data_IF_278517899753
#
_entry.id   IF_278517899753
#
_cell.length_a   1.000
_cell.length_b   1.000
_cell.length_c   1.000
_cell.angle_alpha   90.00
_cell.angle_beta   90.00
_cell.angle_gamma   90.00
#
_symmetry.space_group_name_H-M   'P 1'
#
loop_
_entity.id
_entity.type
_entity.pdbx_description
1 polymer ?
#
# COMPACT_ATOMS: atom_id res chain seq x y z
N UNK A 1 4.80 23.45 -1.04
CA UNK A 1 4.06 23.76 0.08
C UNK A 1 3.00 25.00 0.33
N UNK A 2 3.20 25.93 -0.29
CA UNK A 2 2.14 26.82 -0.24
C UNK A 2 1.41 27.17 -1.44
N UNK A 3 1.90 26.65 -2.86
CA UNK A 3 1.52 27.15 -3.94
C UNK A 3 0.53 26.07 -4.83
N UNK A 4 0.53 24.76 -4.17
CA UNK A 4 -0.46 23.98 -4.53
C UNK A 4 -1.73 23.59 -3.39
N UNK A 5 -1.89 24.16 -2.29
CA UNK A 5 -3.25 24.31 -1.38
C UNK A 5 -3.87 25.27 -2.45
N UNK A 6 -2.86 26.80 -3.04
CA UNK A 6 -3.59 27.40 -3.12
C UNK A 6 -4.55 27.21 -4.58
N UNK A 7 -3.72 26.31 -5.47
CA UNK A 7 -4.55 26.14 -6.53
C UNK A 7 -5.53 25.48 -6.75
N UNK A 8 -5.94 25.22 -5.47
CA UNK A 8 -7.05 23.73 -4.94
C UNK A 8 -7.74 24.75 -4.55
N UNK A 9 -7.73 26.15 -3.48
CA UNK A 9 -8.71 26.68 -3.23
C UNK A 9 -8.96 27.80 -4.25
N UNK A 10 -7.71 28.07 -4.69
CA UNK A 10 -7.95 29.46 -5.60
C UNK A 10 -8.81 28.85 -6.96
N UNK A 11 -9.02 27.83 -7.88
CA UNK A 11 -9.87 27.39 -8.33
C UNK A 11 -11.32 27.68 -7.50
N UNK A 12 -11.49 27.71 -6.05
CA UNK A 12 -13.15 28.29 -5.55
C UNK A 12 -12.82 29.73 -5.27
N UNK A 13 -11.95 30.48 -5.65
CA UNK A 13 -11.76 31.78 -5.38
C UNK A 13 -11.73 32.64 -7.35
N UNK A 14 -12.58 32.61 -7.99
CA UNK A 14 -12.63 32.99 -9.41
C UNK A 14 -13.06 35.18 -9.18
N UNK A 15 -11.78 35.29 -8.22
CA UNK A 15 -12.11 36.72 -7.96
C UNK A 15 -10.54 37.26 -7.90
N UNK A 16 -9.18 37.97 -9.06
CA UNK A 16 -8.47 38.58 -9.06
C UNK A 16 -7.32 37.81 -9.45
N UNK A 17 -5.87 37.72 -9.77
CA UNK A 17 -4.57 36.94 -9.83
C UNK A 17 -4.15 38.15 -7.79
N UNK A 18 -4.80 37.56 -6.80
CA UNK A 18 -3.88 37.60 -5.99
C UNK A 18 -3.34 36.18 -4.97
N UNK A 19 -2.49 35.59 -5.02
CA UNK A 19 -2.20 34.70 -4.21
C UNK A 19 -2.94 35.05 -2.68
N UNK A 20 -3.64 34.14 -1.73
CA UNK A 20 -4.28 34.61 -0.69
C UNK A 20 -2.91 34.59 0.13
N UNK A 21 -2.95 35.56 0.80
CA UNK A 21 -2.08 35.38 2.53
C UNK A 21 -2.04 34.47 3.26
N UNK A 22 -1.13 33.68 3.83
CA UNK A 22 -0.82 32.83 4.42
C UNK A 22 -1.99 32.93 5.70
N UNK A 23 -1.84 33.97 6.62
CA UNK A 23 -3.23 34.12 7.40
C UNK A 23 -4.56 33.95 6.67
N UNK A 24 -4.39 34.81 6.11
CA UNK A 24 -6.20 34.44 5.33
C UNK A 24 -6.46 32.81 4.88
N UNK A 25 -5.52 31.65 4.60
CA UNK A 25 -5.25 30.42 4.67
C UNK A 25 -5.62 30.11 5.77
N UNK A 26 -5.03 30.33 6.91
CA UNK A 26 -5.07 29.75 8.16
C UNK A 26 -6.57 30.18 8.82
N UNK A 27 -6.60 31.15 8.33
CA UNK A 27 -8.09 31.21 9.06
C UNK A 27 -9.34 30.47 8.23
N UNK A 28 -9.04 30.02 7.20
CA UNK A 28 -10.32 29.82 6.48
C UNK A 28 -10.06 28.25 7.11
N UNK A 29 -8.54 27.77 6.85
CA UNK A 29 -8.83 26.36 7.50
C UNK A 29 -9.39 25.94 8.92
N UNK A 30 -8.86 27.12 9.59
CA UNK A 30 -9.56 27.30 11.61
C UNK A 30 -11.21 27.43 11.14
N UNK A 31 -11.72 28.25 10.83
CA UNK A 31 -13.01 27.82 10.41
C UNK A 31 -13.85 26.87 9.36
N UNK A 32 -13.36 25.98 8.76
CA UNK A 32 -13.76 24.41 7.94
C UNK A 32 -13.62 23.71 9.11
N UNK A 33 -12.30 24.15 10.53
CA UNK A 33 -11.98 22.47 11.08
C UNK A 33 -12.90 22.90 12.48
N UNK A 34 -13.59 24.13 12.41
CA UNK A 34 -14.64 24.65 13.73
C UNK A 34 -15.99 23.97 12.93
N UNK A 35 -16.24 23.47 11.59
CA UNK A 35 -18.05 23.28 11.47
C UNK A 35 -18.06 21.61 11.88
N UNK A 36 -19.54 21.72 12.30
CA UNK A 36 -19.52 20.05 12.75
C UNK A 36 -18.82 19.49 12.01
N UNK A 37 -18.83 18.00 12.75
CA UNK A 37 -18.44 16.32 12.02
C UNK A 37 -19.94 16.20 11.18
N UNK A 38 -19.61 15.77 10.26
CA UNK A 38 -20.98 14.88 9.07
C UNK A 38 -21.06 13.45 9.95
N UNK A 39 -22.51 13.63 10.31
CA UNK A 39 -22.27 12.13 11.53
C UNK A 39 -22.19 10.98 10.43
N UNK A 40 -23.00 10.96 9.66
CA UNK A 40 -22.93 9.38 8.81
C UNK A 40 -21.35 9.01 8.55
N UNK A 41 -20.59 10.36 8.26
CA UNK A 41 -19.70 10.36 7.54
C UNK A 41 -18.60 9.40 8.61
N UNK A 42 -18.40 9.04 9.82
CA UNK A 42 -17.32 9.28 11.00
C UNK A 42 -17.71 7.62 11.27
N UNK A 43 -16.17 6.96 11.12
CA UNK A 43 -15.92 5.61 11.21
C UNK A 43 -14.02 5.94 12.64
N UNK A 44 -13.63 5.25 13.07
CA UNK A 44 -13.03 5.11 13.92
C UNK A 44 -11.68 4.06 14.03
N UNK A 45 -10.19 4.26 13.56
CA UNK A 45 -9.59 3.42 13.45
C UNK A 45 -8.40 3.69 14.35
N UNK A 46 -8.23 2.69 15.40
CA UNK A 46 -7.49 3.06 16.74
C UNK A 46 -8.14 4.31 17.72
N UNK A 47 -6.67 5.14 17.30
CA UNK A 47 -7.16 6.53 18.26
C UNK A 47 -7.71 7.89 16.68
N UNK A 48 -7.90 7.25 15.58
CA UNK A 48 -7.73 8.36 14.51
C UNK A 48 -9.39 8.30 14.36
N UNK A 49 -9.87 9.20 14.00
CA UNK A 49 -11.04 9.57 13.36
C UNK A 49 -10.96 9.72 12.33
N UNK A 50 -12.27 9.35 11.24
CA UNK A 50 -12.09 9.57 9.81
C UNK A 50 -13.54 10.39 9.75
N UNK A 51 -13.55 11.51 9.27
CA UNK A 51 -14.48 12.39 9.06
C UNK A 51 -14.78 13.53 7.96
N UNK A 52 -15.93 13.78 7.42
CA UNK A 52 -16.12 14.85 6.49
C UNK A 52 -16.74 15.89 7.56
N UNK A 53 -15.96 17.31 7.45
CA UNK A 53 -16.85 18.44 7.47
C UNK A 53 -17.40 19.41 6.00
N UNK A 54 -18.85 19.44 6.26
CA UNK A 54 -19.54 20.20 5.38
C UNK A 54 -19.13 22.07 5.18
N UNK A 55 -18.66 22.85 4.15
CA UNK A 55 -18.44 23.75 4.90
C UNK A 55 -19.95 24.39 3.82
N UNK A 56 -20.45 25.10 4.22
CA UNK A 56 -21.65 26.21 3.50
C UNK A 56 -21.53 26.77 2.31
N UNK A 57 -21.74 27.14 1.30
CA UNK A 57 -22.29 28.30 0.72
C UNK A 57 -21.45 29.63 0.97
N UNK A 58 -21.12 30.39 0.41
CA UNK A 58 -20.82 31.57 0.62
C UNK A 58 -20.43 32.75 -0.32
N UNK A 59 -21.15 33.95 -1.20
CA UNK A 59 -21.18 34.44 -2.38
C UNK A 59 -20.25 34.58 -3.28
N UNK A 60 -19.78 33.19 -3.35
CA UNK A 60 -19.08 32.68 -4.90
C UNK A 60 -18.38 31.20 -4.56
N UNK A 61 -18.87 30.62 -3.74
CA UNK A 61 -18.63 28.89 -3.49
C UNK A 61 -19.99 28.08 -3.46
N UNK A 62 -20.06 27.08 -4.01
CA UNK A 62 -20.81 25.82 -3.64
C UNK A 62 -20.71 25.18 -2.70
N UNK A 63 -21.58 24.24 -2.05
CA UNK A 63 -21.14 23.95 -0.78
C UNK A 63 -20.59 22.73 -1.08
N UNK A 64 -19.61 22.45 -0.06
CA UNK A 64 -18.10 21.55 -0.52
C UNK A 64 -18.05 20.50 1.27
N UNK A 65 -17.47 19.44 1.00
CA UNK A 65 -16.72 18.47 1.92
C UNK A 65 -15.79 18.64 2.02
N UNK A 66 -14.61 18.53 2.95
CA UNK A 66 -13.34 18.13 3.51
C UNK A 66 -13.23 16.72 4.38
N UNK A 67 -12.58 16.06 3.14
CA UNK A 67 -12.43 14.72 4.21
C UNK A 67 -11.39 14.66 5.21
N UNK A 68 -11.44 14.30 6.39
CA UNK A 68 -10.14 14.36 7.34
C UNK A 68 -10.12 13.16 8.08
N UNK A 69 -8.70 13.31 8.83
CA UNK A 69 -8.52 12.18 9.51
C UNK A 69 -7.59 13.02 10.76
N UNK A 70 -7.69 12.85 11.87
CA UNK A 70 -7.61 13.23 13.08
C UNK A 70 -7.35 12.29 13.89
N UNK A 71 -6.09 12.36 15.02
CA UNK A 71 -6.20 11.18 16.57
C UNK A 71 -7.01 12.58 17.33
N UNK A 72 -7.53 11.44 18.49
CA UNK A 72 -8.02 11.78 19.50
C UNK A 72 -6.75 12.59 20.40
N UNK A 73 -5.58 11.83 20.45
CA UNK A 73 -4.81 11.96 21.35
C UNK A 73 -3.57 12.82 21.06
N UNK A 74 -2.95 12.45 19.66
CA UNK A 74 -1.63 12.61 19.38
C UNK A 74 -2.11 14.24 17.98
N UNK A 75 -1.09 14.88 18.11
CA UNK A 75 -1.48 16.33 17.42
C UNK A 75 -0.96 15.86 16.13
N UNK A 76 -1.61 15.10 14.98
CA UNK A 76 -1.58 14.89 13.88
C UNK A 76 -3.24 15.17 13.35
N UNK A 77 -3.01 15.38 12.29
CA UNK A 77 -4.10 16.03 11.51
C UNK A 77 -3.98 16.07 9.85
N UNK A 78 -4.88 15.55 9.24
CA UNK A 78 -4.31 14.93 7.53
C UNK A 78 -5.69 15.29 6.79
N UNK A 79 -5.99 16.21 5.47
CA UNK A 79 -6.36 16.30 4.65
C UNK A 79 -6.66 15.24 3.67
N UNK A 80 -7.57 14.34 3.29
CA UNK A 80 -7.04 13.61 2.39
C UNK A 80 -7.65 14.28 0.90
N UNK A 81 -8.65 14.75 0.72
CA UNK A 81 -9.28 15.24 -0.56
C UNK A 81 -10.34 16.36 -0.09
N UNK A 82 -10.67 17.44 -1.32
CA UNK A 82 -12.30 18.21 -1.48
C UNK A 82 -12.78 17.70 -1.50
N UNK A 83 -14.08 17.71 -1.52
CA UNK A 83 -15.46 16.95 -1.86
C UNK A 83 -16.29 18.24 -2.45
N UNK A 84 -16.58 18.15 -3.44
CA UNK A 84 -17.12 19.12 -4.41
C UNK A 84 -17.89 18.56 -5.30
N UNK A 85 -18.32 19.59 -6.64
CA UNK A 85 -18.41 18.80 -7.80
C UNK A 85 -17.68 18.00 -8.75
N UNK A 86 -16.26 18.35 -8.44
CA UNK A 86 -15.77 16.99 -8.38
C UNK A 86 -14.30 16.90 -7.60
N UNK A 87 -14.25 15.95 -7.17
CA UNK A 87 -12.92 15.64 -6.00
C UNK A 87 -11.51 16.14 -6.35
N UNK A 88 -11.03 16.73 -5.39
CA UNK A 88 -9.79 17.78 -5.94
C UNK A 88 -8.95 16.97 -4.62
N UNK A 89 -7.27 16.84 -4.78
CA UNK A 89 -6.64 15.74 -3.95
C UNK A 89 -5.05 16.84 -3.85
N UNK A 90 -4.97 17.66 -3.00
CA UNK A 90 -4.07 18.22 -2.32
C UNK A 90 -2.43 18.57 -3.45
N UNK A 91 -2.21 17.30 -3.15
CA UNK A 91 -0.96 17.05 -4.21
C UNK A 91 -0.80 16.72 -5.51
N UNK A 92 -2.00 16.95 -6.71
CA UNK A 92 -2.57 16.23 -7.88
C UNK A 92 -3.11 16.98 -8.39
N UNK A 93 -2.95 17.68 -9.20
CA UNK A 93 -4.21 18.02 -10.56
C UNK A 93 -5.28 16.72 -11.75
N UNK A 94 -5.06 15.88 -11.50
CA UNK A 94 -5.86 14.86 -12.47
C UNK A 94 -5.58 13.19 -11.90
N UNK A 95 -5.59 13.40 -10.46
CA UNK A 95 -6.62 12.18 -10.34
C UNK A 95 -5.60 12.05 -8.50
N UNK A 96 -5.83 10.63 -7.84
CA UNK A 96 -5.27 10.76 -6.26
C UNK A 96 -4.30 11.27 -6.28
N UNK A 97 -3.48 11.88 -4.53
CA UNK A 97 -2.68 11.84 -4.40
C UNK A 97 -2.51 11.66 -2.75
N UNK A 98 -1.68 11.27 -2.17
CA UNK A 98 -1.43 11.09 -0.82
C UNK A 98 -2.19 12.05 -0.17
N UNK A 99 -2.64 11.70 1.32
CA UNK A 99 -2.87 12.60 2.25
C UNK A 99 -1.95 13.77 2.23
N UNK A 100 -2.57 14.92 2.72
CA UNK A 100 -1.73 16.01 3.29
C UNK A 100 -1.62 16.20 4.69
N UNK A 101 -0.42 16.20 5.46
CA UNK A 101 -0.06 16.27 6.93
C UNK A 101 -0.68 17.76 6.89
N UNK A 102 -1.40 18.13 7.93
CA UNK A 102 -1.83 19.64 8.21
C UNK A 102 -0.83 20.32 9.57
N UNK A 103 -0.08 21.45 9.45
CA UNK A 103 -0.02 21.52 10.85
C UNK A 103 -0.04 21.07 12.49
N UNK A 104 0.42 20.89 13.02
CA UNK A 104 -0.23 20.41 14.70
C UNK A 104 -0.99 21.49 15.43
N UNK A 105 -0.84 22.91 14.94
CA UNK A 105 -1.70 23.96 14.93
C UNK A 105 -3.04 23.85 15.48
N UNK A 106 -3.71 22.87 13.69
CA UNK A 106 -4.85 22.79 13.65
C UNK A 106 -5.41 21.80 14.17
N UNK A 107 -4.64 20.90 15.26
CA UNK A 107 -5.19 19.69 15.68
C UNK A 107 -5.68 20.52 17.24
N UNK A 108 -5.19 21.82 17.68
CA UNK A 108 -6.03 22.41 18.86
C UNK A 108 -7.11 22.99 18.35
N UNK A 109 -7.48 23.20 17.25
CA UNK A 109 -8.82 23.50 16.35
C UNK A 109 -9.62 22.60 16.67
N UNK A 110 -9.51 21.63 15.99
CA UNK A 110 -10.53 20.08 16.49
C UNK A 110 -10.85 19.83 17.77
N UNK A 111 -9.70 20.16 18.87
CA UNK A 111 -9.95 19.28 20.23
C UNK A 111 -11.10 20.54 21.04
N UNK A 112 -11.13 21.84 20.12
CA UNK A 112 -11.98 23.03 20.39
C UNK A 112 -13.09 22.23 20.20
N UNK A 113 -13.61 21.78 18.68
CA UNK A 113 -14.88 21.20 18.49
C UNK A 113 -15.42 20.45 19.02
N UNK A 114 -17.05 21.30 19.42
CA UNK A 114 -17.68 19.95 19.99
C UNK A 114 -17.69 18.59 19.88
N UNK A 115 -18.44 18.39 18.48
CA UNK A 115 -18.29 17.37 17.41
C UNK A 115 -17.15 16.13 17.20
N UNK A 116 -15.92 17.16 17.39
CA UNK A 116 -14.89 16.01 17.44
C UNK A 116 -14.81 15.38 18.88
N UNK A 117 -14.74 16.48 19.99
CA UNK A 117 -14.25 15.66 21.11
C UNK A 117 -15.72 14.69 21.53
N UNK A 118 -16.75 14.60 21.27
CA UNK A 118 -17.75 14.21 21.34
C UNK A 118 -17.57 12.58 20.69
N UNK A 119 -17.64 12.82 19.27
CA UNK A 119 -16.73 11.70 18.57
C UNK A 119 -15.53 10.90 19.42
N UNK A 120 -14.72 11.61 19.68
CA UNK A 120 -13.46 11.32 20.28
C UNK A 120 -14.11 10.02 21.11
N UNK A 121 -14.90 10.48 22.33
CA UNK A 121 -15.39 9.90 23.60
C UNK A 121 -16.63 8.38 23.09
N UNK A 122 -17.39 8.97 22.08
CA UNK A 122 -18.68 7.94 21.86
C UNK A 122 -18.37 6.96 20.49
N UNK A 123 -17.42 7.62 19.83
CA UNK A 123 -17.27 6.63 18.64
C UNK A 123 -16.40 5.31 18.68
N UNK A 124 -16.91 4.51 19.00
CA UNK A 124 -16.44 3.00 19.25
C UNK A 124 -15.09 2.06 18.63
N UNK A 125 -13.92 1.77 19.28
CA UNK A 125 -13.43 0.89 17.88
C UNK A 125 -13.94 -0.14 17.14
N UNK A 126 -13.86 -0.23 15.96
CA UNK A 126 -14.10 -1.34 15.10
C UNK A 126 -14.20 -2.49 15.43
N UNK A 127 -14.86 -3.29 15.73
CA UNK A 127 -14.85 -4.99 15.72
C UNK A 127 -15.53 -5.27 14.62
N UNK A 128 -14.48 -5.26 13.62
CA UNK A 128 -14.87 -6.35 12.06
C UNK A 128 -14.58 -7.88 12.39
N UNK A 129 -15.83 -8.12 12.14
CA UNK A 129 -16.50 -9.68 11.78
C UNK A 129 -16.59 -9.91 10.44
N UNK A 130 -16.21 -11.28 9.88
CA UNK A 130 -16.58 -11.70 8.82
C UNK A 130 -17.53 -12.26 8.61
N UNK A 131 -18.24 -12.03 7.77
CA UNK A 131 -19.79 -12.40 7.66
C UNK A 131 -19.35 -13.36 6.18
N UNK A 132 -18.95 -13.22 4.86
CA UNK A 132 -18.32 -13.84 4.23
C UNK A 132 -17.60 -14.10 3.16
N UNK A 133 -16.72 -14.92 2.36
CA UNK A 133 -15.78 -14.81 1.60
C UNK A 133 -14.74 -16.09 1.90
N UNK A 134 -13.59 -16.54 0.87
CA UNK A 134 -13.10 -17.57 0.81
C UNK A 134 -11.54 -17.07 0.82
N UNK A 135 -10.51 -17.56 1.12
CA UNK A 135 -9.19 -17.26 0.67
C UNK A 135 -9.37 -16.86 -0.63
N UNK A 136 -8.26 -15.60 -1.16
CA UNK A 136 -8.17 -15.19 -1.99
C UNK A 136 -9.22 -14.73 -2.68
N UNK A 137 -10.91 -14.68 -1.90
CA UNK A 137 -11.59 -14.03 -2.52
C UNK A 137 -12.13 -12.57 -1.93
N UNK A 138 -12.47 -11.74 -2.24
CA UNK A 138 -13.38 -10.26 -1.83
C UNK A 138 -13.85 -11.06 -0.35
N UNK A 139 -13.62 -10.60 0.92
CA UNK A 139 -14.72 -10.67 2.20
C UNK A 139 -15.58 -9.76 2.46
N UNK A 140 -16.68 -10.06 2.87
CA UNK A 140 -17.67 -8.90 3.38
C UNK A 140 -17.59 -9.42 5.11
N UNK A 141 -17.40 -7.69 5.61
CA UNK A 141 -17.09 -7.14 7.17
C UNK A 141 -17.96 -6.79 7.52
N UNK A 142 -18.97 -6.87 8.96
CA UNK A 142 -19.70 -6.01 9.44
C UNK A 142 -18.92 -5.35 10.54
N UNK A 143 -19.20 -4.37 11.20
CA UNK A 143 -18.66 -3.85 12.20
C UNK A 143 -19.34 -4.39 13.34
N UNK A 144 -19.21 -4.77 14.69
CA UNK A 144 -20.54 -5.60 15.37
C UNK A 144 -20.54 -4.04 16.07
N UNK A 145 -19.54 -2.94 16.42
CA UNK A 145 -19.49 -1.71 17.11
C UNK A 145 -20.30 -1.08 16.74
N UNK A 146 -21.27 -1.04 15.36
CA UNK A 146 -21.43 -0.02 14.69
C UNK A 146 -23.19 -0.10 15.00
N UNK A 147 -23.72 -1.48 15.09
CA UNK A 147 -24.71 -1.81 15.11
C UNK A 147 -25.55 -1.01 15.83
N UNK A 148 -26.43 0.06 15.24
CA UNK A 148 -27.57 -0.06 15.68
C UNK A 148 -29.31 -0.04 15.40
N UNK A 149 -29.60 -0.27 16.42
CA UNK A 149 -31.02 -0.81 15.79
C UNK A 149 -32.10 0.43 16.52
N UNK A 150 -33.29 1.14 15.91
CA UNK A 150 -34.33 2.25 16.13
C UNK A 150 -35.35 1.82 15.46
N UNK A 151 -36.29 0.56 15.95
CA UNK A 151 -37.46 0.23 15.46
C UNK A 151 -37.45 -0.53 14.43
N UNK A 152 -37.61 -0.66 13.31
CA UNK A 152 -37.80 -1.49 11.85
C UNK A 152 -36.19 -0.89 11.13
N UNK A 153 -35.66 -0.21 11.69
CA UNK A 153 -34.17 0.58 10.95
C UNK A 153 -33.09 -0.33 11.86
N UNK A 154 -32.18 -0.77 11.16
CA UNK A 154 -30.30 -0.91 11.26
C UNK A 154 -29.69 -0.62 10.37
N UNK A 155 -28.94 0.51 11.52
CA UNK A 155 -27.84 1.28 10.93
C UNK A 155 -26.33 0.67 11.72
N UNK A 156 -25.45 0.41 10.26
CA UNK A 156 -24.34 -0.29 10.58
C UNK A 156 -22.94 -0.25 9.64
N UNK A 157 -21.85 -0.25 9.89
CA UNK A 157 -20.76 -0.18 9.12
C UNK A 157 -20.10 -1.62 8.49
N UNK A 158 -20.39 -1.58 7.20
CA UNK A 158 -19.97 -2.76 6.62
C UNK A 158 -18.22 -2.50 5.69
N UNK A 159 -17.95 -3.73 5.50
CA UNK A 159 -16.90 -3.27 4.62
C UNK A 159 -16.40 -4.43 3.61
N UNK A 160 -15.79 -4.43 2.66
CA UNK A 160 -15.57 -5.31 1.72
C UNK A 160 -14.32 -5.17 1.18
N UNK A 161 -13.42 -5.97 1.94
CA UNK A 161 -12.24 -6.23 2.35
C UNK A 161 -11.65 -7.21 0.74
N UNK A 162 -10.59 -6.86 -0.31
CA UNK A 162 -10.09 -7.23 -1.45
C UNK A 162 -9.06 -8.11 -0.78
N UNK A 163 -8.55 -9.08 -1.45
CA UNK A 163 -7.41 -9.82 -1.70
C UNK A 163 -5.97 -9.41 -2.21
N UNK A 164 -5.92 -8.03 -2.99
CA UNK A 164 -5.20 -6.98 -3.72
C UNK A 164 -5.94 -5.89 -3.45
N UNK A 165 -4.88 -4.90 -3.56
CA UNK A 165 -4.88 -3.52 -3.81
C UNK A 165 -5.28 -3.18 -5.24
N UNK A 166 -6.54 -2.39 -5.29
CA UNK A 166 -7.70 -2.32 -6.35
C UNK A 166 -7.31 -0.44 -6.69
N UNK A 167 -7.62 0.04 -7.61
CA UNK A 167 -8.08 1.41 -8.04
C UNK A 167 -9.10 1.77 -8.50
N UNK A 168 -9.77 2.40 -7.85
CA UNK A 168 -10.84 3.24 -7.96
C UNK A 168 -11.28 4.12 -9.18
N UNK A 169 -12.03 4.19 -10.19
CA UNK A 169 -11.96 4.79 -11.14
C UNK A 169 -12.93 6.14 -10.56
N UNK A 170 -13.08 7.25 -10.77
CA UNK A 170 -12.58 7.95 -12.20
C UNK A 170 -10.80 8.39 -11.48
N UNK A 171 -10.58 8.61 -10.20
CA UNK A 171 -9.55 8.95 -9.84
C UNK A 171 -8.23 8.05 -9.36
N UNK A 172 -8.41 6.98 -10.27
CA UNK A 172 -7.12 5.88 -9.58
C UNK A 172 -6.87 5.84 -8.10
N UNK A 173 -7.61 6.21 -6.99
CA UNK A 173 -7.80 5.97 -5.73
C UNK A 173 -6.87 4.63 -5.44
N UNK A 174 -6.14 4.30 -4.77
CA UNK A 174 -5.76 3.18 -4.10
C UNK A 174 -6.88 2.61 -2.87
N UNK A 175 -7.70 1.31 -3.34
CA UNK A 175 -8.29 0.57 -1.80
C UNK A 175 -7.84 -0.78 -2.23
N UNK A 176 -7.68 -1.05 -0.87
CA UNK A 176 -7.47 -2.41 -0.05
C UNK A 176 -9.14 -2.84 0.31
N UNK A 177 -9.70 -2.49 0.88
CA UNK A 177 -10.93 -1.97 1.35
C UNK A 177 -11.84 -1.41 0.45
N UNK A 178 -13.41 -1.65 0.49
CA UNK A 178 -14.35 -0.65 0.60
C UNK A 178 -15.07 -0.41 2.09
N UNK A 179 -15.77 0.76 2.85
CA UNK A 179 -16.18 0.38 3.82
C UNK A 179 -17.12 1.30 3.68
N UNK A 180 -18.53 0.71 4.15
CA UNK A 180 -19.67 1.50 3.77
C UNK A 180 -20.84 1.50 4.51
N UNK A 181 -21.84 2.90 5.24
CA UNK A 181 -22.53 3.03 6.03
C UNK A 181 -23.63 2.90 5.70
N UNK A 182 -24.16 1.79 6.14
CA UNK A 182 -26.08 1.33 6.04
C UNK A 182 -26.96 1.56 6.99
N UNK A 183 -28.14 2.39 6.28
CA UNK A 183 -28.81 2.11 7.03
C UNK A 183 -30.63 0.90 6.28
N UNK A 184 -30.89 -0.28 6.69
CA UNK A 184 -31.40 -1.04 6.50
C UNK A 184 -32.88 -1.00 7.14
N UNK A 185 -33.91 -1.10 6.46
CA UNK A 185 -35.53 -1.04 6.86
C UNK A 185 -35.70 -2.51 6.72
N UNK A 186 -36.11 -3.10 7.63
CA UNK A 186 -35.94 -4.52 7.66
C UNK A 186 -37.99 -4.71 7.38
N UNK A 187 -39.00 -3.51 7.81
CA UNK A 187 -39.88 -3.67 7.58
C UNK A 187 -40.03 -4.14 5.82
N UNK A 188 -39.58 -2.82 4.99
CA UNK A 188 -39.55 -2.79 3.79
C UNK A 188 -38.40 -3.32 2.61
N UNK A 189 -37.99 -4.26 3.16
CA UNK A 189 -37.07 -4.69 2.62
C UNK A 189 -35.73 -3.93 1.54
N UNK A 190 -35.27 -2.84 2.05
CA UNK A 190 -34.74 -1.41 1.68
C UNK A 190 -33.35 -1.16 2.41
N UNK A 191 -32.30 -0.99 1.38
CA UNK A 191 -31.25 -0.21 2.43
C UNK A 191 -31.08 1.05 2.01
N UNK A 192 -30.00 1.71 2.36
CA UNK A 192 -29.93 3.13 2.09
C UNK A 192 -28.52 3.54 2.52
N UNK A 193 -27.53 3.76 1.55
CA UNK A 193 -25.99 3.94 1.70
C UNK A 193 -25.69 5.48 2.66
N UNK A 194 -25.36 5.41 3.51
CA UNK A 194 -25.09 6.92 3.74
C UNK A 194 -23.54 7.48 4.00
N UNK A 195 -22.66 6.62 3.96
CA UNK A 195 -21.42 7.67 3.34
C UNK A 195 -20.31 5.83 2.73
N UNK A 196 -19.52 6.09 1.85
CA UNK A 196 -18.85 5.07 1.54
C UNK A 196 -17.84 5.23 1.36
N UNK A 197 -16.46 4.70 1.85
CA UNK A 197 -15.57 5.13 1.62
C UNK A 197 -14.31 3.75 0.89
N UNK A 198 -12.74 4.39 0.07
CA UNK A 198 -12.22 3.28 -0.27
C UNK A 198 -11.17 3.65 1.27
N UNK A 199 -10.11 2.89 1.37
CA UNK A 199 -9.77 2.48 2.39
C UNK A 199 -8.17 1.64 1.84
N UNK A 200 -6.84 2.37 1.89
CA UNK A 200 -5.73 1.74 1.48
C UNK A 200 -5.61 0.39 2.46
N UNK A 201 -4.54 -0.65 2.35
CA UNK A 201 -3.91 -1.35 2.99
C UNK A 201 -3.13 -1.03 4.60
N UNK A 202 -3.37 0.45 4.91
CA UNK A 202 -3.14 0.75 6.33
C UNK A 202 -4.42 1.57 6.97
N UNK A 203 -5.43 0.85 6.29
CA UNK A 203 -6.84 1.44 6.43
C UNK A 203 -6.95 3.18 6.63
N UNK A 204 -6.24 3.75 6.06
CA UNK A 204 -6.36 5.22 5.60
C UNK A 204 -7.18 5.79 4.30
N UNK A 205 -8.22 6.45 4.50
CA UNK A 205 -8.94 6.87 3.92
C UNK A 205 -8.24 7.08 2.04
N UNK A 206 -8.46 6.59 0.78
CA UNK A 206 -7.99 7.04 -0.51
C UNK A 206 -8.99 8.17 -0.96
N UNK A 207 -9.97 7.43 -0.68
CA UNK A 207 -11.65 8.08 -1.72
C UNK A 207 -12.43 7.83 -1.13
N UNK A 208 -14.04 8.26 -1.39
CA UNK A 208 -14.89 8.15 -0.79
C UNK A 208 -16.73 8.96 -1.24
N UNK A 209 -17.39 8.88 -0.63
CA UNK A 209 -18.55 9.53 -0.94
C UNK A 209 -19.50 9.66 0.06
N UNK A 210 -19.90 11.23 0.60
CA UNK A 210 -21.52 10.93 2.03
C UNK A 210 -22.38 11.82 0.99
N UNK A 211 -23.39 10.91 0.66
CA UNK A 211 -24.42 11.10 -0.28
C UNK A 211 -25.09 12.52 0.73
N UNK A 212 -25.49 13.60 -0.21
CA UNK A 212 -26.29 14.44 0.52
C UNK A 212 -27.26 14.36 0.78
N UNK A 213 -28.62 13.49 -0.24
CA UNK A 213 -29.69 12.76 -0.33
C UNK A 213 -29.72 11.30 -0.71
N UNK A 214 -29.63 10.25 0.45
CA UNK A 214 -29.34 9.43 0.78
C UNK A 214 -30.95 8.63 0.15
N UNK A 215 -30.81 7.97 -0.63
CA UNK A 215 -31.73 7.24 -1.14
C UNK A 215 -32.39 5.44 -0.93
N UNK A 216 -33.28 4.97 -0.91
CA UNK A 216 -33.65 3.89 -0.41
C UNK A 216 -33.77 2.92 -1.57
N UNK A 217 -33.34 1.87 -1.31
CA UNK A 217 -32.56 0.76 -2.73
C UNK A 217 -33.40 -0.05 -2.34
N UNK A 218 -34.41 -1.15 -2.64
CA UNK A 218 -34.91 -2.61 -3.12
C UNK A 218 -33.62 -3.72 -2.75
N UNK A 219 -33.49 -4.54 -1.48
CA UNK A 219 -32.56 -5.41 -1.01
C UNK A 219 -32.82 -6.67 -1.91
N UNK A 220 -33.93 -7.16 -2.35
CA UNK A 220 -34.38 -7.70 -3.42
C UNK A 220 -34.08 -7.38 -4.83
N UNK A 221 -33.20 -8.20 -5.81
CA UNK A 221 -32.39 -7.96 -6.80
C UNK A 221 -31.66 -7.20 -6.89
N UNK A 222 -30.67 -6.84 -5.11
CA UNK A 222 -29.58 -6.60 -5.21
C UNK A 222 -28.37 -7.78 -5.23
N UNK A 223 -26.75 -7.01 -4.94
CA UNK A 223 -26.11 -8.74 -5.04
C UNK A 223 -26.05 -8.91 -4.06
N UNK A 224 -25.65 -10.81 -3.75
CA UNK A 224 -25.55 -11.63 -2.78
C UNK A 224 -25.01 -10.96 -1.29
N UNK A 225 -23.81 -9.79 -1.33
CA UNK A 225 -23.38 -9.17 -0.45
C UNK A 225 -24.47 -8.37 0.45
N UNK A 226 -24.71 -7.93 -0.45
CA UNK A 226 -26.35 -6.59 0.55
C UNK A 226 -27.34 -7.52 0.96
N UNK A 227 -27.66 -8.51 0.35
CA UNK A 227 -28.39 -9.46 0.94
C UNK A 227 -28.30 -10.25 2.16
N UNK A 228 -27.01 -10.69 1.79
CA UNK A 228 -26.71 -11.01 3.27
C UNK A 228 -26.26 -10.36 4.36
N UNK A 229 -25.75 -9.02 4.02
CA UNK A 229 -25.84 -7.85 5.00
C UNK A 229 -26.79 -7.56 5.60
N UNK A 230 -28.10 -7.57 4.41
CA UNK A 230 -29.92 -7.22 5.49
C UNK A 230 -29.72 -8.66 6.08
N UNK A 231 -29.81 -9.76 5.46
CA UNK A 231 -30.56 -10.94 6.72
C UNK A 231 -29.45 -11.27 8.04
N UNK A 232 -28.45 -10.48 8.05
CA UNK A 232 -27.59 -10.09 9.07
C UNK A 232 -28.14 -9.27 9.87
N UNK A 233 -28.35 -8.02 9.23
CA UNK A 233 -28.59 -7.06 10.30
C UNK A 233 -30.55 -7.15 10.58
N UNK A 234 -31.66 -7.38 10.33
CA UNK A 234 -32.72 -8.08 10.24
C UNK A 234 -32.73 -9.04 11.07
N UNK A 235 -31.69 -9.99 11.14
CA UNK A 235 -32.18 -11.07 11.99
C UNK A 235 -31.67 -10.86 13.41
N UNK A 236 -32.04 -12.32 14.54
CA UNK A 236 -31.74 -12.04 15.41
C UNK A 236 -30.43 -11.76 16.00
N UNK A 237 -30.25 -10.63 16.63
CA UNK A 237 -29.12 -10.23 17.44
C UNK A 237 -27.65 -11.62 17.72
N UNK A 238 -27.73 -12.88 18.12
CA UNK A 238 -27.10 -13.96 18.23
C UNK A 238 -26.34 -14.23 17.14
N UNK A 239 -26.81 -14.26 16.10
CA UNK A 239 -25.87 -13.73 14.63
C UNK A 239 -24.48 -13.09 14.94
N UNK A 240 -24.46 -11.86 14.84
CA UNK A 240 -23.40 -11.65 14.81
C UNK A 240 -22.84 -11.75 15.73
N UNK A 241 -22.71 -12.29 17.18
CA UNK A 241 -22.02 -12.36 17.92
C UNK A 241 -21.04 -14.00 17.66
N UNK A 242 -21.87 -14.78 16.78
CA UNK A 242 -21.03 -15.95 16.40
C UNK A 242 -20.46 -15.60 15.27
N UNK A 243 -20.31 -14.45 14.53
CA UNK A 243 -19.08 -14.04 13.40
C UNK A 243 -17.85 -14.21 13.97
N UNK A 244 -16.74 -14.60 13.03
CA UNK A 244 -15.04 -14.48 13.61
C UNK A 244 -14.74 -13.31 13.55
N UNK A 245 -13.81 -13.15 14.48
CA UNK A 245 -12.99 -11.55 14.03
C UNK A 245 -12.03 -11.24 12.91
N UNK A 246 -12.65 -10.38 12.15
CA UNK A 246 -11.48 -10.42 11.09
C UNK A 246 -10.08 -10.09 11.71
N UNK A 247 -9.27 -10.62 10.63
CA UNK A 247 -7.40 -10.96 10.96
C UNK A 247 -7.37 -9.97 9.75
N UNK A 248 -6.47 -9.01 9.84
CA UNK A 248 -5.81 -8.45 8.45
C UNK A 248 -5.16 -9.93 7.61
N UNK A 249 -5.49 -9.31 6.30
CA UNK A 249 -4.38 -10.07 5.22
C UNK A 249 -3.62 -9.54 4.47
N UNK A 250 -2.69 -9.94 4.07
CA UNK A 250 -1.58 -9.14 3.58
C UNK A 250 -2.27 -8.89 2.10
N UNK A 251 -2.00 -7.73 1.68
CA UNK A 251 -2.61 -7.33 0.41
C UNK A 251 -1.68 -7.00 -0.44
N UNK A 252 -1.65 -7.98 -2.32
CA UNK A 252 -1.08 -7.71 -3.00
C UNK A 252 -1.12 -6.46 -3.97
N UNK A 253 0.31 -5.71 -3.84
CA UNK A 253 0.01 -4.57 -4.64
C UNK A 253 -0.54 -4.47 -6.21
N UNK A 254 -0.75 -3.13 -6.61
CA UNK A 254 -1.00 -3.18 -7.93
C UNK A 254 0.17 -2.59 -8.99
N UNK A 255 0.22 -3.73 -9.88
CA UNK A 255 1.58 -3.23 -10.79
C UNK A 255 1.03 -1.79 -10.91
N UNK A 256 1.85 -0.71 -11.21
CA UNK A 256 1.52 0.16 -11.54
C UNK A 256 2.63 0.93 -12.49
N UNK A 257 3.80 0.26 -12.57
CA UNK A 257 4.20 0.31 -13.73
C UNK A 257 4.78 -0.41 -14.99
N UNK A 258 4.99 0.40 -15.74
CA UNK A 258 4.64 -0.39 -17.20
C UNK A 258 6.60 -0.30 -17.45
N UNK A 259 7.02 -1.31 -16.98
CA UNK A 259 8.39 -1.95 -17.00
C UNK A 259 8.08 -2.36 -19.11
N UNK A 260 9.63 -1.58 -19.44
CA UNK A 260 10.24 -2.11 -20.88
C UNK A 260 10.46 -3.66 -20.79
N UNK A 261 10.33 -4.23 -22.35
CA UNK A 261 10.54 -5.28 -22.19
C UNK A 261 11.68 -6.10 -21.91
N UNK A 262 12.70 -6.75 -21.36
CA UNK A 262 13.85 -7.44 -21.20
C UNK A 262 14.31 -7.85 -23.14
N UNK A 263 16.25 -7.14 -22.43
CA UNK A 263 16.62 -7.17 -23.64
C UNK A 263 16.75 -8.93 -24.16
N UNK A 264 16.84 -8.83 -25.49
CA UNK A 264 16.83 -10.06 -25.87
C UNK A 264 18.35 -10.72 -26.05
N UNK A 265 19.42 -10.32 -26.15
CA UNK A 265 20.74 -10.80 -25.76
C UNK A 265 20.77 -11.39 -24.49
N UNK A 266 20.02 -10.48 -23.29
CA UNK A 266 19.86 -11.34 -21.49
C UNK A 266 19.20 -11.96 -21.80
N UNK A 267 17.78 -12.30 -22.87
CA UNK A 267 17.22 -13.71 -22.54
C UNK A 267 17.87 -14.91 -22.80
N UNK A 268 18.30 -14.43 -23.63
CA UNK A 268 19.51 -15.92 -24.73
C UNK A 268 20.63 -16.05 -23.39
N UNK A 269 20.82 -15.50 -22.39
CA UNK A 269 22.02 -15.59 -21.73
C UNK A 269 21.40 -16.39 -20.50
N UNK A 270 20.18 -16.49 -20.44
CA UNK A 270 19.21 -16.63 -19.11
C UNK A 270 18.95 -18.36 -19.75
N UNK A 271 18.67 -18.48 -21.22
CA UNK A 271 18.22 -19.79 -21.45
C UNK A 271 19.34 -20.86 -21.52
N UNK A 272 20.42 -20.10 -21.90
CA UNK A 272 21.57 -21.18 -21.60
C UNK A 272 21.94 -21.73 -20.45
N UNK A 273 21.63 -21.14 -19.50
CA UNK A 273 21.49 -22.14 -18.44
C UNK A 273 21.17 -23.64 -17.35
N UNK A 274 19.57 -23.12 -18.46
CA UNK A 274 18.85 -24.73 -18.77
C UNK A 274 18.37 -25.16 -17.37
N UNK A 275 18.32 -24.08 -16.63
CA UNK A 275 17.46 -24.15 -15.23
C UNK A 275 16.42 -24.97 -15.04
N UNK A 276 16.48 -25.78 -14.11
CA UNK A 276 15.34 -26.46 -13.95
C UNK A 276 14.04 -25.46 -13.80
N UNK A 277 12.21 -25.42 -13.81
CA UNK A 277 11.41 -25.01 -13.40
C UNK A 277 11.44 -24.76 -11.56
N UNK A 278 10.97 -24.24 -10.82
CA UNK A 278 10.89 -24.33 -9.21
C UNK A 278 9.64 -25.47 -9.45
N UNK A 279 10.16 -26.04 -8.51
CA UNK A 279 8.97 -27.35 -7.82
C UNK A 279 7.94 -26.43 -7.13
N UNK A 280 8.08 -25.80 -6.40
CA UNK A 280 7.28 -24.88 -5.69
C UNK A 280 7.07 -23.56 -5.91
N UNK A 281 5.81 -23.37 -5.75
CA UNK A 281 5.53 -21.34 -5.94
C UNK A 281 5.98 -21.03 -4.49
N UNK A 282 6.55 -19.63 -5.07
CA UNK A 282 6.78 -18.79 -4.38
C UNK A 282 6.03 -17.75 -4.69
N UNK A 283 4.89 -16.86 -3.73
CA UNK A 283 4.34 -15.85 -3.98
C UNK A 283 4.14 -14.52 -2.84
N UNK A 284 4.96 -15.30 -1.99
CA UNK A 284 4.99 -13.64 -1.07
C UNK A 284 6.30 -13.97 0.11
N UNK A 285 7.27 -13.12 0.31
CA UNK A 285 8.06 -12.95 1.64
C UNK A 285 8.25 -11.75 2.25
N UNK A 286 8.52 -12.21 3.36
CA UNK A 286 8.55 -10.95 4.57
C UNK A 286 10.05 -10.54 4.78
N UNK A 287 10.81 -9.83 5.04
CA UNK A 287 12.20 -9.91 5.35
C UNK A 287 12.50 -8.89 6.55
N UNK A 288 12.88 -9.08 7.45
CA UNK A 288 12.76 -8.01 9.00
C UNK A 288 14.56 -8.42 9.66
N UNK A 289 14.89 -7.18 9.79
CA UNK A 289 16.05 -6.81 10.69
C UNK A 289 16.60 -5.35 10.71
N UNK A 290 17.90 -5.34 10.16
CA UNK A 290 18.29 -3.62 10.53
C UNK A 290 18.83 -3.01 9.10
N UNK A 291 18.85 -2.16 9.03
CA UNK A 291 19.70 -1.32 8.05
C UNK A 291 20.82 -0.28 8.27
N UNK A 292 22.12 -0.11 8.41
CA UNK A 292 22.91 0.92 8.40
C UNK A 292 23.48 1.45 8.03
N UNK A 293 23.08 3.24 7.97
CA UNK A 293 23.44 4.04 6.49
C UNK A 293 24.68 4.86 7.05
N UNK A 294 26.15 5.24 6.71
CA UNK A 294 26.84 5.89 7.37
C UNK A 294 26.74 6.22 8.96
N UNK A 295 26.67 4.91 9.74
CA UNK A 295 26.72 4.87 10.91
C UNK A 295 25.79 5.11 11.64
N UNK A 296 24.28 5.13 11.41
CA UNK A 296 22.98 5.30 11.60
C UNK A 296 22.22 3.94 11.28
N UNK A 297 21.84 3.37 12.45
CA UNK A 297 21.44 2.17 12.55
C UNK A 297 19.79 1.91 12.86
N UNK A 298 18.70 1.60 11.81
CA UNK A 298 17.06 1.34 11.73
C UNK A 298 16.66 0.18 11.17
N UNK A 299 15.82 -0.16 12.18
CA UNK A 299 14.88 -1.12 11.98
C UNK A 299 14.63 -1.23 10.08
N UNK A 300 14.63 -2.44 9.46
CA UNK A 300 14.28 -2.29 8.20
C UNK A 300 13.37 -3.70 7.89
N UNK A 301 12.26 -3.36 7.29
CA UNK A 301 11.51 -4.23 6.68
C UNK A 301 10.82 -4.14 5.62
N UNK A 302 10.67 -5.58 4.46
CA UNK A 302 10.76 -5.61 3.07
C UNK A 302 9.40 -6.45 2.80
N UNK A 303 8.95 -6.53 2.14
CA UNK A 303 7.81 -7.16 1.42
C UNK A 303 8.05 -7.45 -0.03
N UNK A 304 7.92 -8.38 -0.36
CA UNK A 304 8.41 -9.07 -1.57
C UNK A 304 7.14 -9.64 -2.38
N UNK A 305 6.58 -9.41 -2.88
CA UNK A 305 5.48 -9.95 -3.66
C UNK A 305 5.36 -10.34 -5.40
N UNK A 306 5.44 -11.64 -5.45
CA UNK A 306 6.38 -12.66 -6.56
C UNK A 306 4.85 -12.95 -7.05
N UNK A 307 5.61 -12.56 -8.66
CA UNK A 307 4.63 -13.14 -10.04
C UNK A 307 5.27 -13.44 -11.13
N UNK A 308 5.16 -13.81 -12.26
CA UNK A 308 5.85 -14.27 -13.32
C UNK A 308 5.21 -13.29 -14.53
N UNK A 309 6.49 -12.58 -14.84
CA UNK A 309 5.99 -11.95 -15.99
C UNK A 309 5.80 -12.14 -17.05
N UNK A 310 4.54 -12.29 -17.59
CA UNK A 310 3.84 -12.64 -18.81
C UNK A 310 4.76 -12.53 -20.06
N UNK A 311 5.66 -11.45 -20.14
CA UNK A 311 6.07 -10.99 -21.79
C UNK A 311 7.50 -11.97 -21.09
N UNK A 312 8.54 -11.97 -20.64
CA UNK A 312 9.72 -12.81 -20.41
C UNK A 312 9.58 -13.79 -19.69
N UNK A 313 8.76 -14.41 -18.78
CA UNK A 313 8.05 -15.82 -18.40
C UNK A 313 9.18 -15.83 -17.32
N UNK A 314 9.99 -15.03 -16.83
CA UNK A 314 10.44 -14.25 -15.15
C UNK A 314 9.82 -14.35 -14.39
N UNK A 315 10.60 -13.42 -13.25
CA UNK A 315 10.18 -13.41 -12.12
C UNK A 315 9.78 -12.14 -11.70
N UNK A 316 8.90 -11.53 -11.57
CA UNK A 316 7.99 -10.65 -11.60
C UNK A 316 8.11 -10.08 -9.62
N UNK A 317 8.94 -8.93 -9.47
CA UNK A 317 9.03 -8.46 -8.01
C UNK A 317 8.72 -7.25 -7.80
N UNK A 318 7.30 -7.28 -6.98
CA UNK A 318 6.58 -6.00 -6.20
C UNK A 318 7.71 -5.93 -4.79
N UNK A 319 8.56 -4.58 -4.13
CA UNK A 319 9.48 -5.14 -3.48
C UNK A 319 8.65 -3.37 -2.56
N UNK A 320 8.19 -3.74 -1.57
CA UNK A 320 7.71 -2.39 -0.90
C UNK A 320 8.51 -2.48 0.43
N UNK A 321 9.07 -1.24 1.05
CA UNK A 321 9.62 -0.65 2.34
C UNK A 321 9.47 0.33 2.60
N UNK A 322 10.25 0.86 3.69
CA UNK A 322 10.05 2.09 4.61
C UNK A 322 10.50 3.48 3.11
N UNK A 323 9.16 3.63 2.22
CA UNK A 323 9.15 5.04 1.62
C UNK A 323 9.96 4.79 0.49
N UNK A 324 10.09 3.51 0.07
CA UNK A 324 10.22 3.15 -1.67
C UNK A 324 9.49 2.08 -2.23
N UNK A 325 8.76 1.77 -3.05
CA UNK A 325 8.21 0.83 -3.58
C UNK A 325 8.88 0.67 -5.28
N UNK A 326 9.20 -0.62 -5.17
CA UNK A 326 10.37 -0.79 -6.24
C UNK A 326 9.52 -2.25 -7.58
N UNK A 327 9.36 -2.13 -8.57
CA UNK A 327 8.69 -2.78 -9.22
C UNK A 327 9.70 -3.55 -10.43
N UNK A 328 10.01 -4.68 -10.39
CA UNK A 328 11.58 -5.41 -11.58
C UNK A 328 11.09 -6.94 -11.77
N UNK A 329 11.37 -6.92 -13.12
CA UNK A 329 11.60 -8.50 -13.53
C UNK A 329 13.19 -8.73 -13.09
N UNK A 330 13.14 -10.03 -12.79
CA UNK A 330 14.20 -10.74 -12.32
C UNK A 330 14.83 -11.87 -12.89
N UNK A 331 15.95 -12.17 -13.13
CA UNK A 331 16.54 -13.75 -12.72
C UNK A 331 16.41 -14.44 -11.33
N UNK A 332 15.60 -15.11 -10.53
CA UNK A 332 14.92 -15.75 -9.49
C UNK A 332 15.69 -14.89 -8.28
N UNK A 333 14.93 -13.53 -8.67
CA UNK A 333 15.33 -12.70 -7.65
C UNK A 333 17.05 -11.89 -7.71
N UNK A 334 17.80 -12.56 -7.67
CA UNK A 334 18.85 -12.13 -7.97
C UNK A 334 19.69 -10.61 -8.74
N UNK A 335 19.25 -10.76 -9.53
CA UNK A 335 19.93 -10.51 -11.01
C UNK A 335 18.20 -9.08 -11.69
N UNK A 336 18.04 -8.13 -11.23
CA UNK A 336 17.39 -7.08 -12.12
C UNK A 336 17.47 -7.22 -13.68
N UNK A 337 16.48 -7.35 -14.23
CA UNK A 337 16.83 -6.93 -15.75
C UNK A 337 15.85 -5.91 -16.08
N UNK A 338 15.38 -5.96 -15.94
CA UNK A 338 14.22 -4.38 -16.08
C UNK A 338 13.83 -3.92 -14.76
N UNK A 339 13.75 -2.70 -14.27
CA UNK A 339 13.35 -1.97 -12.65
C UNK A 339 12.58 -0.58 -13.00
N UNK A 340 11.20 -0.69 -12.38
CA UNK A 340 11.11 1.13 -11.68
C UNK A 340 11.21 1.38 -9.94
N UNK A 341 12.01 2.14 -10.06
CA UNK A 341 11.81 2.06 -8.31
C UNK A 341 11.56 3.64 -8.45
N UNK A 342 10.35 4.03 -6.84
CA UNK A 342 9.47 4.92 -6.69
C UNK A 342 10.00 5.16 -5.33
N UNK A 343 11.09 6.35 -5.26
CA UNK A 343 11.35 6.84 -3.44
C UNK A 343 10.71 8.09 -3.39
N UNK A 344 10.47 8.31 -2.23
CA UNK A 344 9.52 9.72 -1.97
C UNK A 344 9.72 10.92 -3.14
N UNK A 345 10.66 11.07 -3.25
CA UNK A 345 11.04 12.61 -4.12
C UNK A 345 11.77 11.96 -5.47
N UNK A 346 12.52 11.03 -6.18
CA UNK A 346 12.86 10.81 -6.88
C UNK A 346 12.43 9.26 -7.45
N UNK A 347 12.54 8.99 -8.60
CA UNK A 347 12.29 7.73 -9.56
C UNK A 347 13.42 7.38 -9.86
N UNK A 348 13.78 5.97 -10.25
CA UNK A 348 14.77 5.26 -10.95
C UNK A 348 14.04 4.13 -11.77
N UNK A 349 14.33 4.22 -13.40
CA UNK A 349 14.39 3.20 -13.83
C UNK A 349 15.70 2.49 -14.40
N UNK A 350 15.99 0.98 -14.38
CA UNK A 350 17.14 0.54 -14.94
C UNK A 350 16.80 -0.50 -16.25
N UNK A 351 17.45 -1.08 -17.19
CA UNK A 351 17.53 -2.01 -17.78
C UNK A 351 18.90 -2.59 -18.16
N UNK A 352 18.85 -3.90 -18.10
CA UNK A 352 20.12 -4.66 -18.86
C UNK A 352 20.16 -4.73 -20.32
N UNK A 353 21.24 -4.64 -21.28
CA UNK A 353 21.70 -4.91 -22.39
C UNK A 353 22.42 -5.63 -22.65
N UNK A 354 23.54 -6.39 -21.61
CA UNK A 354 23.70 -7.50 -21.70
C UNK A 354 24.03 -8.10 -20.19
N UNK A 355 24.01 -9.53 -20.44
CA UNK A 355 24.08 -10.31 -19.20
C UNK A 355 24.91 -11.83 -19.48
N UNK A 356 26.06 -12.16 -18.69
CA UNK A 356 26.64 -13.59 -19.14
C UNK A 356 27.05 -13.85 -17.90
N UNK A 357 26.98 -15.11 -17.69
CA UNK A 357 27.45 -16.13 -16.67
C UNK A 357 28.59 -17.19 -16.80
N UNK A 358 29.21 -17.19 -15.68
CA UNK A 358 30.12 -18.30 -15.34
C UNK A 358 30.48 -18.68 -14.39
N UNK A 359 31.22 -20.40 -14.67
CA UNK A 359 30.30 -21.06 -13.33
C UNK A 359 29.55 -21.99 -13.41
N UNK A 360 29.06 -23.10 -12.82
CA UNK A 360 27.72 -23.49 -13.07
C UNK A 360 26.65 -23.64 -11.96
N UNK A 361 25.70 -22.80 -12.64
CA UNK A 361 24.94 -21.77 -11.54
C UNK A 361 23.44 -23.38 -11.78
N UNK A 362 23.83 -24.41 -12.28
CA UNK A 362 22.63 -25.28 -12.48
C UNK A 362 22.81 -26.16 -11.46
N UNK A 363 23.76 -26.40 -10.95
CA UNK A 363 24.18 -27.54 -9.48
C UNK A 363 24.94 -26.76 -8.28
N UNK A 364 25.63 -25.30 -8.33
CA UNK A 364 25.70 -24.73 -7.55
C UNK A 364 26.45 -25.43 -6.41
N UNK A 365 27.79 -26.70 -6.75
CA UNK A 365 28.07 -27.39 -6.16
C UNK A 365 28.88 -26.21 -4.75
N UNK A 366 28.64 -26.79 -3.58
CA UNK A 366 29.36 -26.25 -2.50
C UNK A 366 31.00 -25.96 -2.77
N UNK A 367 31.81 -24.89 -2.49
CA UNK A 367 32.87 -24.43 -2.44
C UNK A 367 33.59 -23.99 -4.45
N UNK A 368 32.31 -24.23 -5.02
CA UNK A 368 32.64 -23.70 -6.18
C UNK A 368 32.39 -21.94 -6.64
N UNK A 369 32.75 -22.07 -7.62
CA UNK A 369 33.31 -20.03 -7.89
C UNK A 369 32.21 -20.30 -9.00
N UNK A 370 31.20 -19.05 -8.90
CA UNK A 370 30.39 -18.68 -10.08
C UNK A 370 30.66 -17.01 -10.05
N UNK A 371 30.05 -16.73 -10.89
CA UNK A 371 30.63 -15.13 -11.41
C UNK A 371 29.43 -14.69 -12.75
N UNK A 372 28.99 -13.44 -12.67
CA UNK A 372 28.06 -12.97 -13.73
C UNK A 372 28.24 -12.21 -13.86
N UNK A 373 28.64 -11.16 -15.62
CA UNK A 373 28.71 -10.28 -16.01
C UNK A 373 27.68 -9.11 -16.28
N UNK A 374 27.06 -8.48 -15.92
CA UNK A 374 26.07 -7.21 -16.46
C UNK A 374 26.40 -5.72 -16.45
N UNK A 375 25.62 -5.44 -18.02
CA UNK A 375 26.01 -4.33 -18.77
C UNK A 375 24.73 -3.47 -18.87
N UNK A 376 23.83 -2.32 -18.36
CA UNK A 376 22.88 -1.56 -18.82
C UNK A 376 22.68 -0.65 -18.68
N UNK A 377 21.73 0.31 -18.21
CA UNK A 377 21.59 1.83 -17.83
C UNK A 377 20.42 2.06 -16.65
N UNK A 378 21.02 3.00 -15.72
CA UNK A 378 19.81 3.28 -14.82
C UNK A 378 19.52 4.87 -15.21
N UNK A 379 18.23 5.32 -14.98
CA UNK A 379 17.85 6.39 -15.56
C UNK A 379 17.25 7.11 -14.33
N UNK A 380 17.95 8.05 -13.85
CA UNK A 380 17.11 8.83 -12.65
C UNK A 380 17.17 10.41 -12.87
N UNK A 381 15.83 10.72 -12.15
CA UNK A 381 15.05 11.75 -12.33
C UNK A 381 15.60 12.92 -11.90
N UNK A 382 16.69 12.94 -11.17
CA UNK A 382 17.85 14.32 -10.42
C UNK A 382 19.03 13.89 -11.13
N UNK A 383 19.72 13.25 -11.59
CA UNK A 383 20.93 13.17 -11.64
C UNK A 383 21.13 12.75 -13.39
N UNK A 384 20.40 12.08 -14.24
CA UNK A 384 20.02 11.47 -15.14
C UNK A 384 20.46 10.41 -15.52
N UNK A 385 21.29 9.70 -16.63
CA UNK A 385 22.06 8.61 -16.93
C UNK A 385 23.05 8.08 -16.33
N UNK A 386 23.13 7.09 -15.62
CA UNK A 386 24.28 6.55 -15.03
C UNK A 386 24.61 4.84 -15.41
N UNK A 387 25.48 4.25 -14.71
CA UNK A 387 25.83 2.93 -14.86
C UNK A 387 25.69 1.65 -16.06
N UNK A 388 26.25 2.77 -16.98
CA UNK A 388 26.93 1.91 -18.15
C UNK A 388 27.98 0.92 -18.14
N UNK A 389 28.69 0.98 -17.34
CA UNK A 389 29.99 0.41 -17.37
C UNK A 389 29.40 -1.27 -17.29
N UNK A 390 30.46 -1.74 -17.59
CA UNK A 390 30.08 -3.31 -17.19
C UNK A 390 30.70 -3.81 -15.50
N UNK A 391 29.80 -4.43 -15.08
CA UNK A 391 29.89 -5.03 -13.77
C UNK A 391 30.37 -6.10 -13.61
N UNK A 392 30.95 -6.62 -12.86
CA UNK A 392 31.49 -8.46 -12.62
C UNK A 392 31.04 -8.42 -11.33
N UNK A 393 30.31 -9.70 -10.97
CA UNK A 393 30.05 -9.88 -9.52
C UNK A 393 30.67 -11.66 -9.16
N UNK A 394 31.38 -11.96 -8.73
CA UNK A 394 31.58 -12.95 -8.15
C UNK A 394 31.31 -13.36 -6.95
N UNK A 395 30.71 -15.31 -7.05
CA UNK A 395 30.31 -15.22 -5.88
C UNK A 395 30.71 -16.80 -5.80
N UNK A 396 30.92 -17.26 -4.60
CA UNK A 396 31.23 -18.28 -3.78
C UNK A 396 30.32 -19.35 -2.96
N UNK A 397 29.89 -20.41 -3.48
CA UNK A 397 29.24 -21.32 -2.75
C UNK A 397 29.78 -22.16 -1.62
N UNK A 398 28.67 -21.27 -0.33
CA UNK A 398 29.67 -21.41 1.53
C UNK A 398 29.45 -22.65 1.25
N UNK A 399 28.12 -23.35 1.54
CA UNK A 399 27.20 -24.42 1.99
C UNK A 399 25.80 -24.64 1.41
N UNK A 400 25.28 -25.64 1.73
CA UNK A 400 24.02 -26.37 2.09
C UNK A 400 23.73 -25.94 3.30
N UNK A 401 22.61 -25.86 3.13
CA UNK A 401 21.33 -26.17 4.31
C UNK A 401 20.12 -26.46 4.64
N UNK A 402 19.31 -27.24 5.48
CA UNK A 402 17.72 -27.47 4.72
C UNK A 402 17.24 -26.29 5.07
N UNK A 403 16.19 -25.77 3.98
CA UNK A 403 15.52 -24.40 3.87
C UNK A 403 14.67 -23.87 5.29
N UNK A 404 14.34 -24.93 6.03
CA UNK A 404 12.81 -24.54 6.95
C UNK A 404 14.05 -23.87 8.03
N UNK A 405 15.59 -24.11 7.86
CA UNK A 405 16.28 -23.53 8.52
C UNK A 405 16.13 -21.79 9.17
N UNK A 406 15.49 -21.54 7.65
CA UNK A 406 15.58 -20.07 7.43
C UNK A 406 14.25 -19.53 7.47
N UNK A 407 12.89 -20.50 7.27
CA UNK A 407 11.39 -19.78 8.31
C UNK A 407 11.37 -21.64 7.95
N UNK A 408 10.45 -22.11 8.69
CA UNK A 408 9.44 -22.95 9.16
C UNK A 408 8.65 -23.66 8.03
N UNK A 409 8.11 -22.44 7.50
CA UNK A 409 6.63 -22.91 5.92
C UNK A 409 8.04 -23.03 5.16
N UNK A 410 9.12 -23.26 4.95
CA UNK A 410 10.25 -23.74 3.77
C UNK A 410 10.82 -25.15 3.49
N UNK A 411 10.23 -25.78 2.39
CA UNK A 411 11.41 -26.89 2.11
C UNK A 411 12.03 -27.11 1.10
N UNK A 412 12.90 -28.41 1.47
CA UNK A 412 13.96 -28.58 0.67
C UNK A 412 15.04 -27.96 1.02
N UNK A 413 16.23 -27.71 0.03
CA UNK A 413 17.75 -27.36 0.66
C UNK A 413 17.37 -26.00 0.20
N UNK A 414 18.74 -25.05 0.68
CA UNK A 414 19.25 -23.53 0.75
C UNK A 414 20.36 -23.86 0.44
N UNK A 415 20.97 -23.09 -0.63
CA UNK A 415 22.96 -22.97 -0.53
C UNK A 415 23.01 -21.70 -0.27
N UNK A 416 23.82 -21.64 0.63
CA UNK A 416 24.70 -20.27 1.32
C UNK A 416 25.61 -19.80 -0.20
N UNK A 417 25.51 -18.09 -0.36
CA UNK A 417 26.79 -17.78 -1.29
C UNK A 417 26.96 -16.53 -0.83
N UNK A 418 28.34 -16.27 -0.86
CA UNK A 418 28.96 -14.83 -0.66
C UNK A 418 29.31 -14.18 -2.04
N UNK A 419 28.93 -12.89 -2.28
CA UNK A 419 29.25 -12.39 -3.90
C UNK A 419 29.58 -11.15 -3.64
N UNK A 420 30.80 -10.91 -4.56
CA UNK A 420 31.64 -9.00 -4.22
C UNK A 420 31.63 -9.03 -5.81
N UNK A 421 30.96 -7.32 -5.95
CA UNK A 421 31.61 -7.13 -7.08
C UNK A 421 32.72 -6.15 -7.08
N UNK A 422 33.53 -6.79 -8.28
CA UNK A 422 35.18 -6.60 -8.75
C UNK A 422 35.10 -5.49 -8.86
N UNK A 423 36.19 -4.30 -8.34
CA UNK A 423 36.37 -2.99 -8.46
C UNK A 423 35.52 -2.11 -7.19
N UNK A 424 34.58 -3.30 -6.68
CA UNK A 424 33.82 -2.20 -5.50
C UNK A 424 34.88 -1.66 -4.32
N UNK A 425 34.56 -0.46 -4.25
CA UNK A 425 35.46 0.39 -3.35
C UNK A 425 35.16 0.49 -1.98
N UNK A 426 34.04 0.17 -1.35
CA UNK A 426 33.74 -0.33 -0.05
C UNK A 426 33.65 -1.76 -0.20
N UNK A 427 34.27 -2.63 -0.94
CA UNK A 427 34.45 -4.17 -0.80
C UNK A 427 33.16 -5.09 0.04
N UNK A 428 32.48 -5.08 -0.66
CA UNK A 428 30.93 -5.46 0.56
C UNK A 428 30.70 -6.84 -0.70
N UNK A 429 30.54 -7.76 0.86
CA UNK A 429 30.19 -9.00 0.61
C UNK A 429 28.36 -8.84 0.77
N UNK A 430 27.96 -9.87 -0.18
CA UNK A 430 26.49 -9.50 -0.46
C UNK A 430 26.76 -11.42 -0.21
N UNK A 431 25.94 -11.60 1.39
CA UNK A 431 25.12 -12.48 1.55
C UNK A 431 24.01 -13.26 1.37
N UNK A 432 23.84 -14.18 0.16
CA UNK A 432 23.08 -14.69 -0.48
C UNK A 432 22.44 -15.76 -0.08
N UNK A 433 21.10 -16.13 -0.05
CA UNK A 433 20.80 -17.57 0.09
C UNK A 433 19.84 -17.94 -1.28
N UNK A 434 20.05 -18.95 -1.89
CA UNK A 434 19.49 -19.90 -2.85
C UNK A 434 18.37 -20.85 -2.67
N UNK A 435 16.89 -20.66 -2.34
CA UNK A 435 16.07 -21.62 -1.96
C UNK A 435 15.71 -22.47 -3.66
N UNK A 436 16.26 -23.91 -3.06
CA UNK A 436 16.22 -24.75 -4.43
C UNK A 436 15.01 -24.95 -5.00
N UNK A 437 13.90 -25.11 -4.28
CA UNK A 437 12.88 -25.70 -4.22
C UNK A 437 11.69 -24.43 -5.08
N UNK A 438 12.43 -23.69 -4.40
CA UNK A 438 11.73 -22.18 -4.88
C UNK A 438 12.02 -21.61 -6.50
N UNK A 439 13.44 -22.11 -6.46
CA UNK A 439 14.04 -21.04 -7.33
C UNK A 439 14.42 -20.04 -7.05
N UNK A 440 15.02 -19.63 -6.03
CA UNK A 440 14.84 -17.55 -5.68
C UNK A 440 15.87 -17.48 -4.73
N UNK A 441 16.61 -16.44 -5.19
CA UNK A 441 17.60 -15.84 -4.37
C UNK A 441 17.76 -15.14 -3.48
N UNK A 442 17.56 -15.02 -2.14
CA UNK A 442 17.62 -14.07 -1.44
C UNK A 442 18.69 -13.19 -0.81
N UNK A 443 18.67 -11.67 -0.50
CA UNK A 443 19.65 -11.57 0.02
C UNK A 443 19.43 -11.45 1.32
N UNK A 444 20.13 -12.15 2.10
CA UNK A 444 20.56 -12.22 3.90
C UNK A 444 21.09 -10.83 4.63
N UNK A 445 22.32 -10.38 4.53
CA UNK A 445 23.34 -9.25 4.53
C UNK A 445 24.09 -8.78 3.76
N UNK A 446 24.66 -7.86 4.03
CA UNK A 446 26.11 -7.08 3.39
C UNK A 446 26.95 -6.91 4.58
N UNK A 447 28.03 -7.39 4.43
CA UNK A 447 29.21 -7.00 5.37
C UNK A 447 29.12 -5.58 5.71
N UNK A 448 29.70 -5.62 7.01
CA UNK A 448 29.73 -4.13 7.59
C UNK A 448 30.53 -2.94 6.87
N UNK A 449 30.21 -2.32 6.30
CA UNK A 449 31.32 -1.19 5.77
C UNK A 449 30.76 0.40 6.19
N UNK A 450 31.51 1.38 5.71
CA UNK A 450 31.48 2.63 6.06
C UNK A 450 30.13 3.50 5.21
N UNK A 451 29.72 2.97 4.36
CA UNK A 451 28.72 3.58 4.22
C UNK A 451 27.33 3.22 3.88
N UNK A 452 27.27 1.64 3.63
CA UNK A 452 25.56 0.89 3.82
C UNK A 452 25.92 -0.67 3.68
N UNK A 453 25.17 -1.07 5.02
CA UNK A 453 24.91 -2.26 5.61
C UNK A 453 24.03 -2.67 6.00
N UNK A 454 23.40 -4.52 5.83
CA UNK A 454 21.90 -4.73 6.46
C UNK A 454 22.18 -6.16 6.92
N UNK A 455 21.07 -6.42 7.88
CA UNK A 455 20.89 -7.41 8.17
C UNK A 455 19.41 -7.74 8.61
N UNK A 456 19.01 -9.07 7.06
CA UNK A 456 17.55 -9.62 6.83
C UNK A 456 17.76 -11.55 7.32
N UNK A 457 16.65 -11.11 7.81
CA UNK A 457 15.99 -12.43 7.77
C UNK A 457 14.32 -12.73 7.19
N UNK A 458 13.93 -14.03 6.82
CA UNK A 458 12.91 -14.25 6.42
C UNK A 458 11.89 -14.62 7.83
N UNK A 459 11.11 -13.77 7.86
CA UNK A 459 9.72 -13.45 9.08
C UNK A 459 8.57 -14.02 8.28
N UNK A 460 7.87 -14.40 7.11
CA UNK A 460 7.17 -14.62 6.65
C UNK A 460 7.10 -15.22 5.31
N UNK A 461 6.77 -16.19 4.61
CA UNK A 461 6.63 -16.72 3.69
C UNK A 461 5.33 -17.73 3.08
N UNK A 462 5.20 -17.76 1.94
CA UNK A 462 3.83 -18.25 1.08
C UNK A 462 3.61 -18.31 -0.48
#
# INVERSE_FOLDING_TARGET
MQRLIITALAAATLTGCATPSKENLDQYIASMLAQPLSTNSLFREGDVLSFQVNVPANNSLIDHGFQLEASCIEPNVAIMYLDADKRAYFQSTSGYAPPQPMPERFHAILLKNPSFTEACKTQAKPDWRKLKGEEGEPWVLVDRSSINKMGNEVSLWAAFDQPSILLDLPYNAPYAQKREHHRFNCSTGTYTLLAGYDVDANNRVTDGMVPSLPKPEPVAGSNADYQALFALACATPDNVAQLAPFSPRVKTPIVTAVLPPVSPSVMVALERLQLPKPAQPLKYLEAVGTSTIKGKTSPMREEHFLSVDTNSQQLLVILRGKGYETQKVTWRGLIPLVSKTDLTHLNESSALTSLSFKGDWKTMVVGSKLSYSQQGATNNSVIGQYGKELKITDCTVERELPANTLNASLSGNAKALDCSLQGDEDKRVHHLVYLEDYGYFFSTSIDKNTFYYNDLRLQTVK
#
